data_IF_404162702786
#
_entry.id   IF_404162702786
#
_cell.length_a   1.000
_cell.length_b   1.000
_cell.length_c   1.000
_cell.angle_alpha   90.00
_cell.angle_beta   90.00
_cell.angle_gamma   90.00
#
_symmetry.space_group_name_H-M   'P 1'
#
loop_
_entity.id
_entity.type
_entity.pdbx_description
1 polymer ?
#
# COMPACT_ATOMS: atom_id res chain seq x y z
N UNK A 1 15.54 -11.17 -3.07
CA UNK A 1 15.27 -11.74 -1.30
C UNK A 1 14.62 -10.19 -0.91
N UNK A 2 12.87 -10.60 -1.59
CA UNK A 2 12.02 -9.53 -0.55
C UNK A 2 12.51 -9.99 0.63
N UNK A 3 12.44 -8.98 1.63
CA UNK A 3 12.03 -9.26 3.34
C UNK A 3 10.37 -9.27 3.26
N UNK A 4 9.82 -10.77 3.79
CA UNK A 4 8.58 -10.76 3.92
C UNK A 4 7.57 -9.26 4.61
N UNK A 5 8.13 -8.28 4.86
CA UNK A 5 8.09 -7.41 5.68
C UNK A 5 7.38 -6.21 4.64
N UNK A 6 7.67 -5.86 3.31
CA UNK A 6 7.96 -5.30 2.21
C UNK A 6 6.65 -5.61 0.88
N UNK A 7 5.05 -5.43 1.73
CA UNK A 7 4.21 -5.96 0.91
C UNK A 7 3.52 -4.69 0.47
N UNK A 8 2.57 -4.52 -0.56
CA UNK A 8 2.03 -3.33 -1.24
C UNK A 8 2.79 -2.91 -2.67
N UNK A 9 3.94 -2.20 -2.10
CA UNK A 9 4.53 -1.40 -3.12
C UNK A 9 5.94 -2.56 -3.72
N UNK A 10 5.89 -2.56 -5.34
CA UNK A 10 6.48 -3.54 -5.41
C UNK A 10 8.25 -3.36 -6.31
N UNK A 11 8.00 -1.48 -6.88
CA UNK A 11 9.50 -1.18 -7.24
C UNK A 11 8.89 0.74 -7.37
N UNK A 12 9.87 1.17 -7.56
CA UNK A 12 10.15 2.68 -8.05
C UNK A 12 11.11 2.76 -9.39
N UNK A 13 10.54 3.83 -10.02
CA UNK A 13 11.80 4.36 -10.64
C UNK A 13 11.36 5.74 -11.12
N UNK A 14 12.45 6.68 -10.96
CA UNK A 14 12.29 8.16 -11.13
C UNK A 14 13.13 8.64 -12.18
N UNK A 15 12.24 9.01 -12.82
CA UNK A 15 12.95 9.56 -14.67
C UNK A 15 12.64 11.24 -14.39
N UNK A 16 13.40 11.88 -15.50
CA UNK A 16 13.50 13.30 -15.87
C UNK A 16 12.09 12.89 -17.21
N UNK A 17 11.41 13.57 -17.49
CA UNK A 17 10.41 14.05 -18.66
C UNK A 17 11.01 13.81 -19.78
N UNK A 18 12.50 13.61 -20.10
CA UNK A 18 13.34 13.22 -21.10
C UNK A 18 13.82 12.06 -21.17
N UNK A 19 13.26 11.49 -20.20
CA UNK A 19 13.39 10.31 -20.20
C UNK A 19 14.93 9.35 -19.42
N UNK A 20 16.19 10.42 -18.73
CA UNK A 20 17.07 10.03 -18.17
C UNK A 20 16.54 9.96 -16.48
N UNK A 21 17.39 8.42 -16.34
CA UNK A 21 16.98 7.55 -15.18
C UNK A 21 17.52 8.36 -13.85
N UNK A 22 17.22 8.60 -12.88
CA UNK A 22 17.34 9.74 -11.41
C UNK A 22 17.81 8.50 -10.49
N UNK A 23 16.63 7.59 -10.24
CA UNK A 23 16.39 6.57 -9.32
C UNK A 23 15.71 5.49 -9.48
N UNK A 24 16.31 4.21 -9.31
CA UNK A 24 15.64 2.98 -9.53
C UNK A 24 15.74 2.26 -8.53
N UNK A 25 14.50 1.52 -7.59
CA UNK A 25 15.01 0.22 -6.66
C UNK A 25 13.59 -0.34 -7.22
N UNK A 26 13.53 -2.06 -7.12
CA UNK A 26 12.73 -3.28 -7.18
C UNK A 26 12.70 -3.85 -6.55
N UNK A 27 11.88 -4.41 -5.24
CA UNK A 27 11.64 -4.82 -4.14
C UNK A 27 11.00 -6.22 -4.11
N UNK A 28 10.10 -6.13 -5.31
CA UNK A 28 9.10 -7.49 -5.57
C UNK A 28 9.44 -8.41 -7.09
N UNK A 29 9.89 -9.99 -7.24
CA UNK A 29 9.91 -10.36 -8.02
C UNK A 29 9.14 -10.63 -8.79
N UNK A 30 7.69 -10.08 -8.26
CA UNK A 30 6.55 -10.05 -9.76
C UNK A 30 6.98 -9.21 -10.50
N UNK A 31 8.00 -8.08 -10.51
CA UNK A 31 8.14 -6.81 -11.11
C UNK A 31 9.71 -7.43 -12.14
N UNK A 32 10.49 -8.30 -11.52
CA UNK A 32 11.75 -9.03 -12.03
C UNK A 32 11.52 -9.95 -13.60
N UNK A 33 10.11 -10.33 -13.25
CA UNK A 33 9.08 -11.27 -14.03
C UNK A 33 8.93 -9.84 -15.73
N UNK A 34 8.42 -8.69 -14.96
CA UNK A 34 7.87 -7.69 -16.12
C UNK A 34 9.22 -7.30 -16.42
N UNK A 35 10.17 -6.58 -16.11
CA UNK A 35 11.55 -5.95 -16.56
C UNK A 35 12.08 -6.73 -17.35
N UNK A 36 12.10 -8.33 -17.70
CA UNK A 36 13.19 -9.13 -18.33
C UNK A 36 13.10 -8.62 -19.67
N UNK A 37 12.30 -7.91 -20.05
CA UNK A 37 12.16 -7.07 -21.54
C UNK A 37 12.90 -5.42 -21.03
N UNK A 38 14.28 -5.29 -21.70
CA UNK A 38 14.50 -4.24 -22.21
C UNK A 38 14.15 -2.47 -21.08
N UNK A 39 14.81 -2.11 -20.56
CA UNK A 39 14.48 -1.34 -19.28
C UNK A 39 14.19 0.57 -20.28
N UNK A 40 14.90 0.58 -21.03
CA UNK A 40 14.90 1.94 -22.22
C UNK A 40 13.18 1.57 -23.24
N UNK A 41 13.00 0.59 -22.96
CA UNK A 41 11.75 0.38 -23.99
C UNK A 41 10.40 0.72 -22.89
N UNK A 42 10.80 0.61 -21.91
CA UNK A 42 9.57 0.73 -20.93
C UNK A 42 9.62 1.86 -20.43
N UNK A 43 10.72 2.70 -19.90
CA UNK A 43 10.46 4.10 -20.05
C UNK A 43 9.89 4.91 -21.40
N UNK A 44 10.81 4.28 -22.26
CA UNK A 44 9.71 5.27 -23.65
C UNK A 44 8.25 4.94 -24.01
N UNK A 45 7.95 3.87 -23.35
CA UNK A 45 7.07 2.94 -23.62
C UNK A 45 5.74 4.31 -22.33
N UNK A 46 5.97 4.31 -21.93
CA UNK A 46 5.72 4.88 -19.89
C UNK A 46 5.60 6.60 -20.63
N UNK A 47 6.75 7.37 -21.34
CA UNK A 47 6.82 8.63 -21.67
C UNK A 47 5.85 9.14 -22.99
N UNK A 48 6.31 7.72 -23.82
CA UNK A 48 4.90 8.36 -25.37
C UNK A 48 3.34 8.04 -24.27
N UNK A 49 3.07 7.27 -23.82
CA UNK A 49 1.72 7.37 -23.05
C UNK A 49 1.19 8.24 -21.93
N UNK A 50 2.26 8.87 -21.75
CA UNK A 50 1.89 10.15 -20.64
C UNK A 50 1.66 11.09 -22.16
N UNK A 51 2.80 11.38 -22.54
CA UNK A 51 2.86 13.07 -23.99
C UNK A 51 1.47 12.29 -24.78
N UNK A 52 1.08 11.40 -24.98
CA UNK A 52 -0.18 10.89 -25.98
C UNK A 52 -1.44 11.62 -24.91
N UNK A 53 -1.33 10.99 -23.49
CA UNK A 53 -2.83 11.57 -22.92
C UNK A 53 -2.66 13.19 -22.36
N UNK A 54 -1.38 13.66 -22.49
CA UNK A 54 -1.23 15.53 -22.16
C UNK A 54 -1.81 15.90 -23.81
N UNK A 55 -1.61 14.91 -24.78
CA UNK A 55 -2.15 15.87 -26.40
C UNK A 55 -3.52 16.03 -26.25
N UNK A 56 -4.02 14.28 -25.29
CA UNK A 56 -5.66 14.60 -25.59
C UNK A 56 -6.39 15.29 -24.61
N UNK A 57 -5.84 16.19 -23.73
CA UNK A 57 -5.59 16.40 -22.36
C UNK A 57 -6.56 15.60 -21.19
N UNK A 58 -5.92 14.56 -21.41
CA UNK A 58 -6.52 13.50 -20.21
C UNK A 58 -4.65 13.24 -19.31
N UNK A 59 -5.41 13.11 -17.82
CA UNK A 59 -4.12 12.48 -17.07
C UNK A 59 -4.35 11.03 -17.21
N UNK A 60 -3.08 10.22 -17.32
CA UNK A 60 -2.72 8.93 -17.18
C UNK A 60 -2.75 8.70 -15.78
N UNK A 61 -3.57 7.74 -14.78
CA UNK A 61 -3.69 7.95 -13.37
C UNK A 61 -2.78 6.53 -13.19
N UNK A 62 -3.12 5.52 -13.47
CA UNK A 62 -2.40 4.12 -13.77
C UNK A 62 -2.43 3.07 -14.66
N UNK A 63 -1.38 2.64 -14.93
CA UNK A 63 -1.45 1.30 -15.93
C UNK A 63 -1.38 -0.02 -14.94
N UNK A 64 -2.49 -0.94 -15.57
CA UNK A 64 -2.48 -2.02 -15.12
C UNK A 64 -1.80 -3.20 -15.74
N UNK A 65 -0.99 -4.07 -15.23
CA UNK A 65 -0.03 -5.20 -16.77
C UNK A 65 -0.54 -6.33 -16.42
N UNK A 66 -1.15 -7.37 -16.90
CA UNK A 66 -1.63 -8.83 -16.76
C UNK A 66 -0.10 -9.31 -17.20
N UNK A 67 -0.11 -10.83 -16.83
CA UNK A 67 0.81 -11.62 -17.27
C UNK A 67 0.28 -12.42 -18.38
N UNK A 68 0.79 -12.71 -19.63
CA UNK A 68 0.48 -14.13 -20.66
C UNK A 68 0.10 -14.89 -20.22
N UNK A 69 1.06 -15.43 -18.81
CA UNK A 69 1.01 -16.58 -18.63
C UNK A 69 -0.18 -16.77 -17.25
N UNK A 70 -1.25 -15.98 -16.82
CA UNK A 70 -1.96 -15.83 -15.71
C UNK A 70 -3.08 -16.54 -16.35
N UNK A 71 -3.14 -17.35 -17.50
CA UNK A 71 -4.17 -17.95 -18.21
C UNK A 71 -3.57 -19.27 -18.10
N UNK A 72 -3.57 -19.83 -17.04
CA UNK A 72 -3.29 -21.14 -16.57
C UNK A 72 -4.22 -21.39 -15.45
N UNK A 73 -5.09 -21.88 -15.13
CA UNK A 73 -6.47 -21.94 -14.67
C UNK A 73 -5.69 -22.27 -12.78
N UNK A 74 -4.44 -22.55 -12.66
CA UNK A 74 -3.73 -22.81 -11.24
C UNK A 74 -2.79 -22.04 -10.15
N UNK A 75 -2.91 -20.85 -10.55
CA UNK A 75 -2.64 -19.48 -9.87
C UNK A 75 -3.40 -18.39 -9.71
N UNK A 76 -4.31 -18.63 -9.03
CA UNK A 76 -4.80 -17.37 -8.49
C UNK A 76 -4.11 -16.27 -7.98
N UNK A 77 -3.29 -16.42 -7.18
CA UNK A 77 -2.68 -15.23 -6.91
C UNK A 77 -1.55 -14.38 -8.00
N UNK A 78 -1.47 -14.73 -9.23
CA UNK A 78 -0.89 -14.06 -9.88
C UNK A 78 -1.85 -12.99 -11.22
N UNK A 79 -3.14 -13.44 -10.74
CA UNK A 79 -4.07 -13.09 -11.30
C UNK A 79 -4.41 -11.75 -11.48
N UNK A 80 -4.58 -10.63 -10.41
CA UNK A 80 -4.39 -9.28 -10.43
C UNK A 80 -3.85 -8.74 -10.92
N UNK A 81 -2.77 -8.84 -11.47
CA UNK A 81 -1.77 -8.18 -12.18
C UNK A 81 -0.67 -7.13 -11.52
N UNK A 82 -0.64 -6.20 -12.30
CA UNK A 82 0.51 -5.41 -11.15
C UNK A 82 0.18 -3.62 -11.92
N UNK A 83 -0.02 -2.80 -11.10
CA UNK A 83 -0.61 -1.32 -11.31
C UNK A 83 0.56 -0.74 -11.25
N UNK A 84 1.01 0.29 -12.30
CA UNK A 84 1.95 1.48 -12.58
C UNK A 84 1.21 2.45 -12.62
N UNK A 85 1.94 3.45 -10.93
CA UNK A 85 0.99 4.73 -10.96
C UNK A 85 2.20 5.69 -11.51
N UNK A 86 1.72 6.09 -12.11
CA UNK A 86 2.06 7.29 -13.26
C UNK A 86 2.25 8.80 -12.31
N UNK A 87 3.34 9.60 -12.12
CA UNK A 87 3.03 10.61 -11.42
C UNK A 87 3.74 11.78 -12.32
N UNK A 88 3.15 12.96 -12.77
CA UNK A 88 4.71 13.94 -13.05
C UNK A 88 4.43 14.99 -11.91
N UNK A 89 5.76 15.47 -11.31
CA UNK A 89 5.76 16.91 -10.63
C UNK A 89 7.00 17.82 -11.11
N UNK A 90 6.85 18.61 -11.56
CA UNK A 90 7.33 19.45 -13.08
C UNK A 90 8.09 18.77 -14.23
N UNK A 91 9.04 18.71 -14.23
CA UNK A 91 9.83 18.07 -15.28
C UNK A 91 10.49 16.19 -14.61
N UNK A 92 10.02 15.77 -13.64
CA UNK A 92 10.09 14.48 -13.27
C UNK A 92 8.80 13.47 -12.44
N UNK A 93 9.22 12.48 -13.58
CA UNK A 93 8.27 11.50 -13.74
C UNK A 93 8.12 10.17 -12.91
N UNK A 94 7.87 10.09 -11.86
CA UNK A 94 7.36 9.00 -11.27
C UNK A 94 6.57 8.15 -11.40
N UNK A 95 6.72 6.44 -11.23
CA UNK A 95 6.61 5.75 -11.78
C UNK A 95 6.82 4.67 -10.55
N UNK A 96 5.66 4.18 -9.84
CA UNK A 96 5.30 3.35 -8.59
C UNK A 96 4.69 2.32 -9.59
N UNK A 97 5.15 0.88 -9.31
CA UNK A 97 4.64 -1.02 -9.16
C UNK A 97 4.09 -0.43 -8.09
N UNK A 98 2.65 -1.24 -7.90
CA UNK A 98 1.74 -1.45 -6.47
C UNK A 98 1.36 -2.46 -7.24
N UNK A 99 0.85 -3.17 -5.99
CA UNK A 99 -0.35 -3.89 -5.95
C UNK A 99 -1.53 -3.79 -6.13
N UNK A 100 -2.68 -3.93 -6.91
CA UNK A 100 -3.55 -3.62 -7.45
C UNK A 100 -4.32 -2.95 -5.83
N UNK A 101 -4.69 -3.70 -4.82
CA UNK A 101 -5.57 -3.31 -3.89
C UNK A 101 -4.74 -1.81 -2.97
N UNK A 102 -3.85 -1.15 -3.31
CA UNK A 102 -3.21 0.16 -2.90
C UNK A 102 -3.96 0.61 -2.94
N UNK A 103 -4.07 1.79 -2.36
CA UNK A 103 -4.79 2.95 -2.40
C UNK A 103 -3.76 3.91 -3.27
N UNK A 104 -3.85 3.84 -4.58
CA UNK A 104 -2.84 5.06 -5.42
C UNK A 104 -3.38 6.53 -5.23
N UNK A 105 -4.31 6.86 -4.41
CA UNK A 105 -4.55 8.27 -4.52
C UNK A 105 -3.82 8.59 -2.91
N UNK A 106 -3.29 7.75 -2.10
CA UNK A 106 -2.61 7.94 -0.89
C UNK A 106 -1.21 7.70 -1.11
N UNK A 107 -0.40 6.93 -2.31
CA UNK A 107 0.43 6.63 -2.73
C UNK A 107 1.02 7.56 -3.05
N UNK A 108 0.35 8.88 -4.31
CA UNK A 108 0.56 10.17 -4.43
C UNK A 108 0.95 10.93 -3.41
N UNK A 109 0.06 10.52 -2.31
CA UNK A 109 1.13 12.08 -0.38
C UNK A 109 2.44 11.59 -1.08
N UNK A 110 2.54 10.10 -0.50
CA UNK A 110 4.32 9.59 -0.52
C UNK A 110 4.91 10.05 -1.69
N UNK A 111 4.49 9.90 -3.13
CA UNK A 111 5.50 10.78 -4.02
C UNK A 111 5.65 12.28 -3.74
N UNK A 112 4.72 12.80 -3.49
CA UNK A 112 5.05 14.46 -2.50
C UNK A 112 5.76 14.23 -1.86
N UNK A 113 5.67 13.74 -0.97
CA UNK A 113 6.85 13.56 0.60
C UNK A 113 8.21 13.20 -0.24
N UNK A 114 8.50 12.49 -1.08
CA UNK A 114 9.98 11.88 -1.55
C UNK A 114 10.30 13.23 -2.41
N UNK A 115 8.87 13.87 -3.37
CA UNK A 115 9.65 14.65 -4.22
C UNK A 115 10.74 16.37 -3.23
N UNK A 116 9.48 16.29 -2.13
CA UNK A 116 10.00 17.64 -1.05
C UNK A 116 11.11 17.14 -0.49
N UNK A 117 10.99 16.36 0.16
CA UNK A 117 12.05 16.11 1.09
C UNK A 117 13.76 15.71 0.28
N UNK A 118 13.68 15.08 -1.33
CA UNK A 118 14.64 14.41 -1.06
C UNK A 118 14.82 15.20 -2.71
N UNK A 119 13.89 14.82 -4.02
CA UNK A 119 14.19 15.20 -5.17
C UNK A 119 14.45 16.78 -5.05
N UNK A 120 13.69 17.27 -4.37
CA UNK A 120 13.63 18.94 -4.96
C UNK A 120 15.05 19.93 -5.07
N UNK A 121 15.78 18.95 -3.86
CA UNK A 121 17.16 19.36 -3.24
C UNK A 121 18.07 19.10 -4.60
N UNK A 122 17.84 18.43 -5.80
CA UNK A 122 18.63 17.91 -6.81
C UNK A 122 18.23 18.89 -8.06
N UNK A 123 16.87 20.10 -7.60
CA UNK A 123 16.36 20.59 -9.05
C UNK A 123 17.45 21.04 -10.12
N UNK A 124 18.50 21.85 -9.46
CA UNK A 124 19.51 22.46 -10.65
C UNK A 124 20.29 21.70 -11.43
N UNK A 125 20.47 20.24 -10.58
CA UNK A 125 21.31 19.42 -11.01
C UNK A 125 20.33 19.19 -12.39
N UNK A 126 19.10 18.61 -11.82
CA UNK A 126 18.06 18.26 -12.70
C UNK A 126 17.56 18.48 -14.36
N UNK A 127 17.64 19.95 -13.78
CA UNK A 127 17.88 20.94 -15.12
C UNK A 127 18.95 21.29 -15.68
N UNK A 128 20.57 20.89 -15.65
CA UNK A 128 21.32 21.05 -16.14
C UNK A 128 21.52 19.37 -17.15
N UNK A 129 20.58 18.38 -16.68
CA UNK A 129 21.04 17.06 -16.85
C UNK A 129 21.97 16.34 -16.42
N UNK A 130 22.75 16.85 -15.28
CA UNK A 130 23.13 16.28 -14.22
C UNK A 130 23.06 14.73 -13.73
N UNK A 131 24.25 13.94 -13.93
CA UNK A 131 23.51 12.56 -13.39
C UNK A 131 24.18 12.51 -11.63
N UNK A 132 22.45 12.50 -11.36
CA UNK A 132 22.19 12.24 -9.94
C UNK A 132 23.03 11.21 -9.13
N UNK A 133 23.40 11.33 -7.85
CA UNK A 133 23.85 10.20 -6.83
C UNK A 133 23.07 10.17 -5.45
N UNK A 134 22.02 9.66 -5.20
CA UNK A 134 21.61 9.60 -3.80
C UNK A 134 22.71 8.89 -2.94
N UNK A 135 22.47 9.25 -1.60
CA UNK A 135 22.77 8.99 -0.56
C UNK A 135 22.39 7.94 0.07
N UNK A 136 22.71 6.68 0.63
CA UNK A 136 22.01 5.48 1.22
C UNK A 136 21.19 6.37 2.25
N UNK A 137 21.39 7.02 3.36
CA UNK A 137 20.68 8.02 3.95
C UNK A 137 19.64 8.51 3.25
N UNK A 138 19.71 9.28 1.59
CA UNK A 138 18.41 9.47 0.96
C UNK A 138 17.56 7.89 0.45
N UNK A 139 18.14 6.89 0.10
CA UNK A 139 17.31 5.73 -0.28
C UNK A 139 16.64 5.01 0.51
N UNK A 140 17.32 5.05 1.75
CA UNK A 140 16.63 5.22 3.19
C UNK A 140 15.17 5.74 3.61
N UNK A 141 15.52 6.71 3.59
CA UNK A 141 14.56 7.99 3.89
C UNK A 141 12.97 7.74 1.96
N UNK A 142 13.91 7.12 1.15
CA UNK A 142 12.70 7.02 0.30
C UNK A 142 12.07 5.63 0.70
N UNK A 143 12.48 4.42 1.10
CA UNK A 143 12.31 3.36 1.77
C UNK A 143 11.24 3.71 2.67
N UNK A 144 11.81 4.36 3.70
CA UNK A 144 10.95 4.09 5.32
C UNK A 144 9.50 5.03 5.06
N UNK A 145 9.79 6.30 3.60
CA UNK A 145 8.16 6.59 3.37
C UNK A 145 7.21 5.84 2.63
N UNK A 146 7.65 4.77 1.94
CA UNK A 146 7.09 4.19 0.91
C UNK A 146 6.68 2.84 1.68
N UNK A 147 7.33 2.33 2.40
CA UNK A 147 6.89 1.26 2.96
C UNK A 147 6.10 1.91 4.57
N UNK A 148 5.96 3.21 5.00
CA UNK A 148 5.66 3.52 6.62
C UNK A 148 6.89 2.38 7.65
N UNK A 149 7.68 2.44 7.48
CA UNK A 149 8.69 1.73 8.32
C UNK A 149 8.65 2.17 9.78
N UNK A 150 8.50 2.91 9.96
CA UNK A 150 7.89 3.56 11.40
C UNK A 150 7.10 3.11 11.87
N UNK A 151 5.78 2.95 11.49
CA UNK A 151 4.37 2.36 11.74
C UNK A 151 5.15 1.16 11.98
N UNK A 152 5.65 -0.13 11.15
CA UNK A 152 5.79 -1.06 11.02
C UNK A 152 6.70 -1.16 12.46
N UNK A 153 8.23 -0.92 12.17
CA UNK A 153 8.66 -0.74 13.63
C UNK A 153 7.94 -0.61 14.81
N UNK A 154 6.77 0.42 14.91
CA UNK A 154 6.61 0.09 16.33
C UNK A 154 5.43 -0.76 16.77
N UNK A 155 4.70 -1.21 15.48
CA UNK A 155 4.02 -2.27 16.04
C UNK A 155 4.76 -3.94 16.03
N UNK A 156 5.93 -3.83 15.28
CA UNK A 156 6.60 -5.47 15.43
C UNK A 156 7.33 -4.88 17.00
N UNK A 157 7.67 -4.10 17.34
CA UNK A 157 8.39 -4.31 18.72
C UNK A 157 7.31 -4.13 19.75
N UNK A 158 5.91 -3.95 19.44
CA UNK A 158 4.70 -3.94 20.57
C UNK A 158 4.14 -5.49 20.13
N UNK A 159 4.23 -6.02 19.19
CA UNK A 159 3.46 -6.97 18.20
C UNK A 159 2.84 -7.98 19.40
N UNK A 160 3.25 -8.18 20.17
CA UNK A 160 3.17 -9.56 21.15
C UNK A 160 2.17 -8.37 22.21
N UNK A 161 2.13 -7.22 22.79
CA UNK A 161 0.95 -6.68 23.24
C UNK A 161 -0.22 -6.63 22.35
N UNK A 162 -0.11 -6.07 21.19
CA UNK A 162 -1.41 -6.21 20.40
C UNK A 162 -1.43 -7.46 20.07
N UNK A 163 -1.21 -8.12 19.79
CA UNK A 163 -1.79 -9.77 19.49
C UNK A 163 -2.39 -10.08 21.38
N UNK A 164 -2.30 -9.61 22.46
CA UNK A 164 -2.85 -9.62 23.59
C UNK A 164 -4.09 -9.54 23.43
N UNK A 165 -3.79 -7.63 23.13
CA UNK A 165 -5.22 -6.74 23.05
C UNK A 165 -6.32 -7.56 22.36
N UNK A 166 -5.86 -8.05 20.96
CA UNK A 166 -6.68 -8.07 19.92
C UNK A 166 -7.37 -9.92 20.64
N UNK A 167 -6.63 -10.60 21.43
CA UNK A 167 -6.94 -11.85 21.55
C UNK A 167 -8.31 -11.47 23.20
N UNK A 168 -7.56 -10.76 23.25
CA UNK A 168 -8.73 -10.44 25.07
C UNK A 168 -9.97 -9.53 24.43
N UNK A 169 -9.57 -8.74 23.93
CA UNK A 169 -10.73 -7.69 23.69
C UNK A 169 -11.59 -7.86 22.69
N UNK A 170 -11.04 -8.80 21.43
CA UNK A 170 -11.91 -8.76 20.42
C UNK A 170 -12.01 -10.34 20.36
N UNK A 171 -11.24 -11.65 19.87
CA UNK A 171 -11.20 -12.81 19.93
C UNK A 171 -11.99 -13.79 21.09
N UNK A 172 -11.41 -12.74 22.37
CA UNK A 172 -12.20 -13.93 23.33
C UNK A 172 -13.68 -13.58 23.68
N UNK A 173 -14.25 -12.03 23.98
CA UNK A 173 -15.06 -11.13 24.15
C UNK A 173 -16.47 -11.95 22.67
N UNK A 174 -16.01 -12.25 21.51
CA UNK A 174 -17.23 -12.37 20.58
C UNK A 174 -16.41 -13.90 19.76
N UNK A 175 -16.24 -14.76 20.99
CA UNK A 175 -15.90 -16.01 20.76
C UNK A 175 -17.28 -16.64 20.01
N UNK A 176 -18.11 -16.09 19.92
CA UNK A 176 -19.07 -16.72 18.96
C UNK A 176 -19.22 -16.10 17.73
N UNK A 177 -18.67 -15.24 17.50
CA UNK A 177 -18.57 -14.95 16.26
C UNK A 177 -17.55 -15.40 15.06
N UNK A 178 -17.59 -15.93 14.36
CA UNK A 178 -16.87 -16.81 13.46
C UNK A 178 -15.51 -15.53 13.07
N UNK A 179 -14.76 -15.38 13.67
CA UNK A 179 -13.68 -14.13 13.65
C UNK A 179 -12.33 -15.09 13.08
N UNK A 180 -12.37 -14.67 11.06
CA UNK A 180 -11.40 -15.27 11.11
C UNK A 180 -10.53 -14.54 10.96
N UNK A 181 -10.07 -13.36 10.80
CA UNK A 181 -9.03 -12.53 10.60
C UNK A 181 -8.97 -10.94 10.84
N UNK A 182 -8.04 -10.27 11.30
CA UNK A 182 -7.80 -9.20 11.81
C UNK A 182 -6.66 -8.25 11.12
N UNK A 183 -7.01 -7.55 10.64
CA UNK A 183 -5.11 -6.85 10.20
C UNK A 183 -5.04 -5.21 10.16
N UNK A 184 -3.99 -4.74 10.63
CA UNK A 184 -3.77 -3.09 10.46
C UNK A 184 -3.42 -3.16 9.24
N UNK A 185 -3.69 -1.98 8.55
CA UNK A 185 -3.39 -1.47 7.36
C UNK A 185 -2.94 -0.02 7.14
N UNK A 186 -2.21 0.43 6.74
CA UNK A 186 -1.36 2.01 6.31
C UNK A 186 -2.51 2.42 5.46
N UNK A 187 -2.35 4.34 5.68
CA UNK A 187 -3.65 4.96 4.76
C UNK A 187 -3.62 4.39 3.45
N UNK A 188 -2.72 4.05 2.65
CA UNK A 188 -2.44 3.63 1.53
C UNK A 188 -3.14 2.20 1.30
N UNK A 189 -3.47 1.47 2.31
CA UNK A 189 -3.40 0.23 2.23
C UNK A 189 -2.76 -0.55 2.71
N UNK A 190 -1.37 0.14 2.43
CA UNK A 190 -0.13 -1.34 3.00
C UNK A 190 -0.41 -2.05 4.24
N UNK A 191 -0.54 -3.57 3.91
CA UNK A 191 -0.68 -4.42 5.56
C UNK A 191 0.90 -4.41 6.10
N UNK A 192 0.25 -4.04 7.92
CA UNK A 192 1.57 -3.71 8.72
C UNK A 192 1.29 -4.95 9.45
N UNK A 193 0.12 -5.40 9.39
CA UNK A 193 0.19 -6.39 11.09
C UNK A 193 -1.31 -7.21 10.54
N UNK A 194 -1.21 -8.17 10.75
CA UNK A 194 -1.72 -10.15 10.80
C UNK A 194 -2.22 -10.51 12.19
N UNK A 195 -3.71 -10.84 12.39
CA UNK A 195 -3.99 -11.51 13.09
C UNK A 195 -4.59 -12.84 12.50
N UNK A 196 -4.55 -14.11 13.11
CA UNK A 196 -5.35 -15.57 12.62
C UNK A 196 -5.77 -15.34 10.92
N UNK A 197 -4.93 -14.67 10.03
CA UNK A 197 -5.10 -14.18 8.78
C UNK A 197 -3.57 -14.75 7.84
N UNK A 198 -3.42 -15.32 7.07
CA UNK A 198 -2.44 -14.68 6.12
C UNK A 198 -2.30 -13.85 5.49
N UNK A 199 -1.22 -13.46 5.31
CA UNK A 199 -1.49 -12.19 4.22
C UNK A 199 -1.49 -12.50 3.24
N UNK A 200 -1.53 -13.76 2.36
CA UNK A 200 -1.50 -13.79 1.09
C UNK A 200 -3.01 -13.81 0.97
N UNK A 201 -3.80 -14.82 1.63
CA UNK A 201 -5.29 -14.97 1.99
C UNK A 201 -5.98 -13.48 1.78
N UNK A 202 -5.34 -12.05 2.56
CA UNK A 202 -5.80 -10.90 3.29
C UNK A 202 -5.55 -10.38 2.09
N UNK A 203 -4.65 -10.50 0.82
CA UNK A 203 -4.25 -9.68 -0.48
C UNK A 203 -5.58 -10.36 -1.20
N UNK A 204 -5.39 -11.35 -1.45
CA UNK A 204 -6.93 -12.02 -2.24
C UNK A 204 -8.37 -11.13 -1.93
N UNK A 205 -8.41 -11.29 -0.77
CA UNK A 205 -9.39 -10.47 -0.05
C UNK A 205 -9.57 -9.06 -0.55
N UNK A 206 -8.50 -8.33 -0.27
CA UNK A 206 -8.47 -7.09 -0.47
C UNK A 206 -8.65 -6.83 -2.01
N UNK A 207 -7.89 -7.64 -2.89
CA UNK A 207 -8.28 -7.03 -4.44
C UNK A 207 -9.42 -7.42 -4.79
N UNK A 208 -10.43 -8.20 -4.28
CA UNK A 208 -11.93 -9.02 -4.28
C UNK A 208 -12.63 -7.61 -3.93
N UNK A 209 -12.17 -6.65 -2.96
CA UNK A 209 -13.51 -5.53 -1.49
C UNK A 209 -13.54 -4.65 -3.07
N UNK A 210 -12.59 -4.14 -4.30
CA UNK A 210 -12.68 -3.48 -5.60
C UNK A 210 -12.46 -1.96 -4.47
N UNK A 211 -12.85 -0.82 -5.54
CA UNK A 211 -12.19 0.64 -5.00
C UNK A 211 -12.97 1.07 -3.77
N UNK A 212 -12.52 0.90 -2.32
CA UNK A 212 -12.64 1.44 -1.52
C UNK A 212 -12.58 3.06 -1.41
N UNK A 213 -13.43 4.20 -2.13
CA UNK A 213 -12.68 5.68 -2.78
C UNK A 213 -13.00 6.25 -1.29
N UNK A 214 -13.49 6.07 -0.26
CA UNK A 214 -13.89 7.37 0.34
C UNK A 214 -14.39 6.60 2.11
N UNK A 215 -13.34 5.72 2.65
CA UNK A 215 -14.24 5.61 3.90
C UNK A 215 -14.20 7.10 5.24
N UNK A 216 -15.10 7.37 5.39
CA UNK A 216 -15.13 8.95 6.70
C UNK A 216 -14.12 8.33 7.59
N UNK A 217 -14.15 8.91 8.74
CA UNK A 217 -13.36 8.79 9.68
C UNK A 217 -14.04 7.63 10.77
N UNK A 218 -13.95 7.12 11.40
CA UNK A 218 -14.52 6.59 12.05
C UNK A 218 -15.69 5.54 11.42
N UNK A 219 -16.00 5.62 10.43
CA UNK A 219 -16.79 4.62 9.64
C UNK A 219 -16.14 3.52 9.18
N UNK A 220 -17.25 2.53 9.49
CA UNK A 220 -17.31 0.93 8.95
C UNK A 220 -17.71 0.76 7.78
N UNK A 221 -16.92 0.20 6.41
CA UNK A 221 -17.72 -0.48 5.14
C UNK A 221 -17.34 -1.57 5.55
N UNK A 222 -18.35 -2.31 4.33
CA UNK A 222 -18.52 -3.84 4.73
C UNK A 222 -18.55 -4.54 3.05
N UNK A 223 -17.97 -5.66 2.76
CA UNK A 223 -18.64 -5.98 1.78
C UNK A 223 -17.95 -7.55 1.56
N UNK A 224 -18.87 -8.83 1.35
CA UNK A 224 -19.03 -10.26 1.61
C UNK A 224 -18.46 -10.51 0.19
N UNK A 225 -17.16 -11.49 0.61
CA UNK A 225 -16.44 -11.55 -0.89
C UNK A 225 -16.30 -12.93 -0.92
N UNK A 226 -16.40 -13.42 -2.43
CA UNK A 226 -16.59 -14.74 -3.06
C UNK A 226 -15.25 -14.20 -3.61
N UNK A 227 -14.83 -15.83 -3.18
CA UNK A 227 -12.94 -16.06 -3.90
C UNK A 227 -13.91 -17.15 -5.13
N UNK A 228 -13.49 -17.27 -5.84
CA UNK A 228 -13.30 -18.50 -7.36
C UNK A 228 -12.65 -19.80 -6.50
N UNK A 229 -12.93 -19.72 -5.50
CA UNK A 229 -12.07 -21.04 -4.46
C UNK A 229 -13.42 -22.39 -4.54
N UNK A 230 -13.17 -23.00 -5.24
CA UNK A 230 -14.16 -24.90 -4.60
C UNK A 230 -14.42 -24.43 -3.35
N UNK A 231 -15.27 -24.77 -2.83
CA UNK A 231 -15.60 -25.41 -1.51
C UNK A 231 -15.29 -23.98 -0.25
N UNK A 232 -14.68 -22.58 -0.93
CA UNK A 232 -14.64 -21.64 0.21
C UNK A 232 -15.97 -21.08 0.32
N UNK A 233 -16.74 -20.81 1.21
CA UNK A 233 -17.47 -20.38 2.32
C UNK A 233 -17.24 -18.56 1.97
N UNK A 234 -18.35 -17.71 1.57
CA UNK A 234 -17.64 -16.34 1.24
C UNK A 234 -17.77 -15.80 2.40
N UNK A 235 -16.71 -14.92 2.46
CA UNK A 235 -16.29 -14.44 3.90
C UNK A 235 -17.19 -12.74 3.99
N UNK A 236 -17.06 -11.94 4.88
CA UNK A 236 -17.51 -11.04 5.36
C UNK A 236 -15.98 -9.60 5.30
N UNK A 237 -15.58 -8.82 4.66
CA UNK A 237 -14.53 -8.25 5.05
C UNK A 237 -14.92 -6.45 5.38
N UNK A 238 -14.84 -6.92 6.52
CA UNK A 238 -15.13 -4.95 7.29
C UNK A 238 -13.87 -4.02 7.16
N UNK A 239 -13.90 -3.17 6.62
CA UNK A 239 -13.00 -2.26 6.74
C UNK A 239 -13.42 -0.87 7.51
N UNK A 240 -12.54 -0.61 8.31
CA UNK A 240 -12.65 0.44 9.58
C UNK A 240 -11.69 1.48 9.44
N UNK A 241 -11.72 3.12 9.33
CA UNK A 241 -11.20 4.13 9.51
C UNK A 241 -10.85 4.47 10.72
N UNK A 242 -9.71 4.31 11.30
CA UNK A 242 -9.16 4.20 12.67
C UNK A 242 -9.94 5.68 12.91
N UNK A 243 -9.72 6.82 11.99
CA UNK A 243 -9.16 8.21 12.75
C UNK A 243 -8.14 8.42 13.16
N UNK A 244 -7.27 6.86 13.20
CA UNK A 244 -5.93 7.29 14.17
C UNK A 244 -4.85 7.92 13.26
N UNK A 245 -4.53 9.36 13.99
CA UNK A 245 -4.08 9.75 13.36
C UNK A 245 -2.32 9.95 13.64
N UNK A 246 -1.89 9.19 12.86
CA UNK A 246 0.00 8.66 13.86
C UNK A 246 0.94 9.46 12.64
N UNK A 247 1.98 9.75 12.95
CA UNK A 247 2.78 10.57 12.52
C UNK A 247 3.99 9.40 11.73
N UNK A 248 4.02 9.84 10.53
CA UNK A 248 4.60 8.47 9.33
C UNK A 248 5.91 8.70 9.07
N UNK A 249 6.61 10.03 9.22
CA UNK A 249 8.06 9.98 9.26
C UNK A 249 8.67 10.52 10.09
N UNK A 250 9.75 10.07 10.75
CA UNK A 250 10.53 10.10 11.80
C UNK A 250 10.95 11.82 11.51
N UNK A 251 11.18 12.48 12.72
CA UNK A 251 11.76 13.75 12.32
C UNK A 251 11.20 14.80 11.54
N UNK A 252 9.90 14.39 11.50
CA UNK A 252 8.68 15.60 10.43
C UNK A 252 7.90 16.02 11.51
N UNK A 253 7.63 16.28 12.83
CA UNK A 253 6.76 17.04 13.67
C UNK A 253 5.54 18.15 12.78
N UNK A 254 5.25 17.18 11.52
CA UNK A 254 4.65 18.74 10.86
C UNK A 254 2.60 17.76 11.33
N UNK A 255 2.62 19.00 11.87
CA UNK A 255 1.14 18.32 12.73
C UNK A 255 0.12 17.70 11.44
N UNK A 256 0.13 18.64 10.45
CA UNK A 256 -0.57 18.12 9.01
C UNK A 256 -0.01 16.72 8.65
N UNK A 257 0.94 16.56 9.04
CA UNK A 257 1.04 15.12 8.01
C UNK A 257 0.88 13.78 8.93
N UNK A 258 -0.60 13.65 9.56
CA UNK A 258 -1.27 12.05 10.49
C UNK A 258 -2.28 12.26 9.00
N UNK A 259 -2.31 10.70 9.27
CA UNK A 259 -2.72 9.69 8.22
C UNK A 259 -3.37 8.75 9.56
N UNK A 260 -4.94 8.50 8.55
CA UNK A 260 -5.19 7.10 9.21
C UNK A 260 -4.80 6.12 8.97
N UNK A 261 -5.17 5.02 10.45
CA UNK A 261 -4.84 3.67 10.02
C UNK A 261 -6.24 3.30 9.47
N UNK A 262 -6.58 2.15 9.00
CA UNK A 262 -7.25 1.27 9.00
C UNK A 262 -7.46 -0.07 9.34
N UNK A 263 -8.67 -0.64 9.80
CA UNK A 263 -8.54 -2.13 10.68
C UNK A 263 -9.54 -2.95 9.56
N UNK A 264 -9.04 -3.78 9.45
CA UNK A 264 -9.61 -5.03 8.28
C UNK A 264 -10.24 -6.26 9.26
N UNK A 265 -11.22 -6.40 9.44
CA UNK A 265 -11.91 -7.66 9.99
C UNK A 265 -12.44 -8.62 9.10
N UNK A 266 -12.16 -9.75 8.92
CA UNK A 266 -12.57 -10.88 8.12
C UNK A 266 -13.24 -12.12 8.93
N UNK A 267 -14.28 -11.76 8.80
CA UNK A 267 -15.51 -12.96 9.43
C UNK A 267 -16.10 -13.63 9.11
N UNK A 268 -17.16 -14.36 9.39
CA UNK A 268 -18.92 -15.22 8.42
C UNK A 268 -19.31 -13.85 8.29
N UNK A 269 -20.48 -14.51 7.86
CA UNK A 269 -21.06 -13.51 6.36
C UNK A 269 -22.53 -12.53 7.67
N UNK A 270 -22.89 -13.49 8.74
CA UNK A 270 -23.61 -13.28 10.15
C UNK A 270 -23.10 -12.39 10.96
N UNK A 271 -21.82 -11.90 10.76
CA UNK A 271 -21.13 -11.17 12.14
C UNK A 271 -22.01 -10.28 12.47
N UNK A 272 -22.02 -9.60 14.14
CA UNK A 272 -22.42 -8.42 14.77
C UNK A 272 -21.39 -7.36 14.40
N UNK A 273 -21.16 -6.82 13.02
CA UNK A 273 -19.78 -5.71 12.86
C UNK A 273 -20.36 -4.73 13.55
N UNK A 274 -21.37 -4.17 14.39
CA UNK A 274 -21.68 -2.95 15.49
C UNK A 274 -20.43 -3.50 16.37
N UNK A 275 -21.19 -4.13 17.21
CA UNK A 275 -20.01 -4.19 18.70
C UNK A 275 -18.76 -4.76 18.05
N UNK A 276 -18.46 -5.28 17.24
CA UNK A 276 -17.02 -5.69 16.94
C UNK A 276 -16.22 -4.26 16.58
N UNK A 277 -16.95 -3.50 15.36
CA UNK A 277 -16.11 -2.19 15.11
C UNK A 277 -15.69 -1.31 16.43
N UNK A 278 -16.53 -1.43 17.13
CA UNK A 278 -16.49 -0.29 18.51
C UNK A 278 -15.54 -1.23 19.57
N UNK A 279 -15.61 -2.31 20.01
CA UNK A 279 -14.53 -3.12 20.32
C UNK A 279 -12.99 -3.07 19.28
N UNK A 280 -13.23 -3.38 18.46
CA UNK A 280 -11.51 -2.95 17.81
C UNK A 280 -11.07 -1.49 17.69
N UNK A 281 -11.97 -0.30 18.02
CA UNK A 281 -11.82 0.91 17.93
C UNK A 281 -11.33 1.41 19.65
N UNK A 282 -12.00 0.77 20.39
CA UNK A 282 -11.50 1.18 21.70
C UNK A 282 -10.14 0.17 22.14
N UNK A 283 -10.04 -1.19 21.17
CA UNK A 283 -9.13 -1.91 21.67
C UNK A 283 -7.95 -1.55 21.31
N UNK A 284 -7.65 -1.11 20.08
CA UNK A 284 -6.62 -0.97 19.05
C UNK A 284 -6.24 0.55 19.38
N UNK A 285 -7.23 1.67 19.01
CA UNK A 285 -6.78 3.02 18.99
C UNK A 285 -5.80 3.24 20.21
N UNK A 286 -6.45 2.70 21.39
CA UNK A 286 -5.37 3.19 22.98
C UNK A 286 -3.81 2.67 22.70
N UNK A 287 -3.98 1.50 21.81
CA UNK A 287 -2.21 0.96 21.87
C UNK A 287 -0.96 1.94 20.69
N UNK A 288 -1.76 3.40 20.05
CA UNK A 288 -1.57 3.45 19.18
C UNK A 288 -0.77 5.09 19.78
N UNK A 289 -1.83 5.60 21.18
CA UNK A 289 -1.72 6.30 21.89
C UNK A 289 -0.74 6.40 22.38
N UNK A 290 -0.03 5.37 22.98
CA UNK A 290 1.07 5.05 23.87
C UNK A 290 2.07 5.95 23.35
N UNK A 291 3.14 6.98 24.46
CA UNK A 291 3.87 7.29 24.07
C UNK A 291 5.00 6.46 24.10
N UNK A 292 6.11 6.38 23.22
CA UNK A 292 7.17 5.33 22.80
C UNK A 292 8.45 5.41 24.23
#
# INVERSE_FOLDING_TARGET
MTRNDEKGILGIRIITSSGLPIYKQVWSEKIAGFESKDQTLQAGFMTAILNFAKEMKHHVGFIRFYSENDNDEKEFQLSYGIDALVSLRENIVFILFLEPYIFKNRVELKIDWIYDLIIKNYNDQINKGEKIKFTEEEEEKIRNILFDNKARRYINKRSKKLKKIIKKKIHKQFSHENILGIAICSFDNSILYTYLIEIEDLEDYLNNMGLITRIKEWECQYKPIWLPIPDKDPVLVSVINSAMQVPIIPGIDNENLKIPYFYYLVSDQDALLGPLTESLLQGINPFFLEKE
#
